data_IF_115744789282
#
_entry.id   IF_115744789282
#
_cell.length_a   1.000
_cell.length_b   1.000
_cell.length_c   1.000
_cell.angle_alpha   90.00
_cell.angle_beta   90.00
_cell.angle_gamma   90.00
#
_symmetry.space_group_name_H-M   'P 1'
#
loop_
_entity.id
_entity.type
_entity.pdbx_description
1 polymer ?
#
# COMPACT_ATOMS: atom_id res chain seq x y z
N UNK A 1 7.12 -17.16 35.20
CA UNK A 1 6.31 -16.49 34.30
C UNK A 1 5.99 -14.88 35.24
N UNK A 2 6.62 -13.93 34.34
CA UNK A 2 6.51 -12.78 34.43
C UNK A 2 5.11 -12.55 34.41
N UNK A 3 4.20 -11.32 34.96
CA UNK A 3 2.80 -11.34 35.15
C UNK A 3 2.66 -10.81 33.92
N UNK A 4 1.84 -10.55 32.48
CA UNK A 4 1.39 -9.68 31.95
C UNK A 4 1.24 -8.60 31.79
N UNK A 5 2.05 -7.86 31.86
CA UNK A 5 1.10 -5.83 31.74
C UNK A 5 0.36 -5.26 30.87
N UNK A 6 -1.18 -5.76 31.14
CA UNK A 6 -1.98 -5.10 30.55
C UNK A 6 -1.79 -3.91 29.68
N UNK A 7 -1.01 -2.93 30.68
CA UNK A 7 -0.81 -1.53 30.10
C UNK A 7 0.20 -1.65 28.68
N UNK A 8 0.85 -2.67 28.87
CA UNK A 8 1.67 -2.49 27.64
C UNK A 8 1.24 -3.32 26.63
N UNK A 9 0.88 -4.40 26.69
CA UNK A 9 -0.37 -5.06 25.73
C UNK A 9 -1.13 -3.74 24.61
N UNK A 10 -1.89 -3.10 25.61
CA UNK A 10 -2.88 -1.83 25.35
C UNK A 10 -1.68 -0.89 24.45
N UNK A 11 -0.73 -0.69 25.20
CA UNK A 11 -0.09 0.24 24.31
C UNK A 11 0.53 -0.20 22.88
N UNK A 12 1.24 -1.41 22.81
CA UNK A 12 1.26 -2.39 21.83
C UNK A 12 0.14 -2.29 20.87
N UNK A 13 -1.07 -2.65 21.24
CA UNK A 13 -2.40 -2.58 20.67
C UNK A 13 -2.40 -1.47 19.69
N UNK A 14 -2.17 -0.49 20.79
CA UNK A 14 -2.40 1.26 19.50
C UNK A 14 -1.93 1.25 18.69
N UNK A 15 -0.34 0.64 18.92
CA UNK A 15 0.77 0.55 17.68
C UNK A 15 0.31 -0.02 16.67
N UNK A 16 -0.03 -1.09 16.76
CA UNK A 16 -0.63 -1.94 15.69
C UNK A 16 -1.84 -1.21 15.01
N UNK A 17 -3.11 -0.91 15.66
CA UNK A 17 -3.89 -0.32 14.83
C UNK A 17 -3.27 0.62 13.98
N UNK A 18 -2.64 1.33 14.86
CA UNK A 18 -1.75 2.69 13.88
C UNK A 18 -1.09 2.04 12.71
N UNK A 19 -0.25 1.27 12.69
CA UNK A 19 0.79 0.61 11.50
C UNK A 19 -0.45 0.33 10.50
N UNK A 20 -1.66 -0.58 10.78
CA UNK A 20 -2.06 -0.81 9.94
C UNK A 20 -3.38 0.48 9.59
N UNK A 21 -3.34 1.43 9.94
CA UNK A 21 -4.67 2.22 9.64
C UNK A 21 -5.62 2.15 10.11
N UNK A 22 -5.89 1.87 11.39
CA UNK A 22 -7.25 0.90 11.30
C UNK A 22 -7.87 2.43 12.25
N UNK A 23 -9.25 2.83 11.81
CA UNK A 23 -9.60 3.95 12.19
C UNK A 23 -10.72 3.09 13.93
N UNK A 24 -10.71 4.48 14.58
CA UNK A 24 -11.23 4.04 16.01
C UNK A 24 -12.32 3.24 15.72
N UNK A 25 -13.33 3.78 14.62
CA UNK A 25 -14.66 2.95 14.34
C UNK A 25 -14.33 1.57 13.97
N UNK A 26 -13.39 1.27 12.68
CA UNK A 26 -13.37 0.07 12.83
C UNK A 26 -12.75 -0.79 13.81
N UNK A 27 -11.87 -0.50 14.48
CA UNK A 27 -11.44 -1.62 15.82
C UNK A 27 -12.81 -1.81 16.78
N UNK A 28 -13.43 -0.40 17.02
CA UNK A 28 -14.61 -1.18 17.74
C UNK A 28 -15.73 -1.65 16.90
N UNK A 29 -15.70 -1.81 15.70
CA UNK A 29 -16.70 -2.74 14.94
C UNK A 29 -16.29 -3.94 14.91
N UNK A 30 -15.21 -4.14 14.99
CA UNK A 30 -13.84 -5.24 15.13
C UNK A 30 -14.59 -5.93 16.49
N UNK A 31 -13.79 -5.23 17.50
CA UNK A 31 -14.13 -5.70 19.19
C UNK A 31 -15.19 -5.78 19.17
N UNK A 32 -16.41 -5.28 18.93
CA UNK A 32 -18.38 -5.32 19.38
C UNK A 32 -18.35 -7.18 18.50
N UNK A 33 -17.95 -7.00 17.21
CA UNK A 33 -18.01 -8.68 16.46
C UNK A 33 -17.82 -9.59 16.68
N UNK A 34 -16.10 -9.52 17.58
CA UNK A 34 -15.40 -10.72 17.87
C UNK A 34 -15.60 -11.07 19.43
N UNK A 35 -16.01 -10.00 20.05
CA UNK A 35 -16.17 -10.41 21.50
C UNK A 35 -17.16 -9.71 22.09
N UNK A 36 -17.91 -8.73 21.36
CA UNK A 36 -19.02 -8.25 21.97
C UNK A 36 -18.63 -6.76 22.59
N UNK A 37 -17.90 -6.38 22.78
CA UNK A 37 -17.11 -5.26 23.44
C UNK A 37 -16.71 -4.24 22.79
N UNK A 38 -17.19 -3.17 23.72
CA UNK A 38 -17.28 -1.21 23.01
C UNK A 38 -15.90 -0.97 23.06
N UNK A 39 -14.88 -1.62 23.66
CA UNK A 39 -13.83 -1.03 23.83
C UNK A 39 -12.67 -1.89 24.39
N UNK A 40 -11.20 -1.97 24.01
CA UNK A 40 -10.30 -3.02 24.30
C UNK A 40 -9.81 -3.00 26.18
N UNK A 41 -10.19 -1.66 26.34
CA UNK A 41 -10.25 -1.91 28.80
C UNK A 41 -11.17 -2.54 28.69
N UNK A 42 -12.24 -2.99 28.27
CA UNK A 42 -13.28 -4.12 28.47
C UNK A 42 -12.96 -5.51 28.35
N UNK A 43 -11.96 -6.11 27.18
CA UNK A 43 -11.24 -7.24 27.03
C UNK A 43 -10.59 -7.75 28.48
N UNK A 44 -10.97 -9.25 28.57
CA UNK A 44 -10.43 -9.78 29.40
C UNK A 44 -8.54 -9.55 28.86
N UNK A 45 -7.54 -10.59 30.14
CA UNK A 45 -6.92 -10.62 29.40
C UNK A 45 -6.24 -11.40 28.21
N UNK A 46 -7.18 -12.54 28.44
CA UNK A 46 -7.13 -13.20 26.83
C UNK A 46 -7.53 -12.96 25.87
N UNK A 47 -8.25 -12.08 25.73
CA UNK A 47 -8.96 -11.41 24.39
C UNK A 47 -8.36 -10.67 23.98
N UNK A 48 -7.44 -9.49 25.20
CA UNK A 48 -6.60 -8.69 24.42
C UNK A 48 -5.70 -8.99 23.83
N UNK A 49 -5.00 -10.01 24.30
CA UNK A 49 -3.88 -10.91 23.84
C UNK A 49 -4.05 -11.70 22.24
N UNK A 50 -5.19 -12.08 22.48
CA UNK A 50 -5.86 -12.50 20.88
C UNK A 50 -6.13 -11.55 20.16
N UNK A 51 -6.70 -10.53 20.50
CA UNK A 51 -6.70 -9.06 19.36
C UNK A 51 -5.28 -8.47 19.28
N UNK A 52 -4.58 -8.77 19.72
CA UNK A 52 -3.09 -7.73 19.49
C UNK A 52 -2.36 -9.16 18.65
N UNK A 53 -2.80 -10.38 18.95
CA UNK A 53 -1.88 -11.35 17.88
C UNK A 53 -2.84 -11.11 16.58
N UNK A 54 -3.58 -10.70 16.43
CA UNK A 54 -5.02 -11.23 14.97
C UNK A 54 -4.68 -9.18 14.39
N UNK A 55 -4.20 -8.45 15.14
CA UNK A 55 -3.43 -7.15 14.28
C UNK A 55 -2.14 -7.69 14.12
N UNK A 56 -1.15 -8.52 15.05
CA UNK A 56 0.19 -8.67 14.44
C UNK A 56 0.18 -9.21 13.25
N UNK A 57 -0.80 -10.60 13.23
CA UNK A 57 -0.56 -11.37 11.97
C UNK A 57 -1.19 -10.22 10.75
N UNK A 58 -1.94 -9.42 10.62
CA UNK A 58 -2.17 -8.56 9.48
C UNK A 58 -0.89 -8.21 8.89
N UNK A 59 -0.53 -8.06 7.44
CA UNK A 59 0.54 -7.17 6.95
C UNK A 59 0.13 -5.76 6.89
N UNK A 60 1.42 -5.33 6.76
CA UNK A 60 1.08 -3.83 7.03
C UNK A 60 0.93 -3.47 5.51
N UNK A 61 -0.69 -2.65 5.64
CA UNK A 61 -0.85 -2.28 4.34
C UNK A 61 0.65 -1.06 3.95
N UNK A 62 0.82 -1.26 2.70
CA UNK A 62 1.70 -0.38 1.80
C UNK A 62 0.98 1.21 2.24
N UNK A 63 1.66 2.28 2.30
CA UNK A 63 1.32 3.61 2.39
C UNK A 63 0.91 3.66 0.91
N UNK A 64 0.52 4.72 0.88
CA UNK A 64 0.18 5.44 -0.51
C UNK A 64 1.28 5.91 -1.30
N UNK A 65 2.09 6.12 -0.24
CA UNK A 65 3.56 6.77 -0.85
C UNK A 65 4.49 5.51 -1.37
N UNK A 66 4.43 3.93 -0.81
CA UNK A 66 5.27 3.11 -0.91
C UNK A 66 4.54 2.33 -2.09
N UNK A 67 2.80 2.35 -2.32
CA UNK A 67 2.97 2.19 -3.55
C UNK A 67 2.61 3.22 -4.75
N UNK A 68 3.03 4.37 -4.87
CA UNK A 68 3.69 5.06 -5.74
C UNK A 68 5.31 5.09 -6.08
N UNK A 69 6.13 4.86 -5.21
CA UNK A 69 7.66 4.28 -5.52
C UNK A 69 7.29 2.74 -6.28
N UNK A 70 7.02 1.84 -5.87
CA UNK A 70 6.72 0.50 -6.72
C UNK A 70 5.80 0.40 -7.72
N UNK A 71 5.00 1.54 -8.12
CA UNK A 71 4.46 2.02 -9.75
C UNK A 71 5.37 2.84 -10.50
N UNK A 72 6.01 3.49 -9.84
CA UNK A 72 7.09 4.19 -10.43
C UNK A 72 8.50 2.85 -10.91
N UNK A 73 8.88 2.55 -9.88
CA UNK A 73 9.81 1.23 -10.33
C UNK A 73 9.41 -0.05 -11.52
N UNK A 74 7.76 -0.19 -11.31
CA UNK A 74 7.34 -1.08 -12.50
C UNK A 74 7.08 -0.78 -13.40
N UNK A 75 6.85 0.89 -13.68
CA UNK A 75 7.07 1.72 -14.98
C UNK A 75 8.51 1.46 -15.53
N UNK A 76 9.69 1.44 -14.92
CA UNK A 76 10.88 1.38 -15.24
C UNK A 76 11.31 0.31 -15.85
N UNK A 77 10.72 -0.99 -14.80
CA UNK A 77 11.15 -1.84 -15.37
C UNK A 77 10.06 -2.69 -16.95
N UNK A 78 8.98 -2.13 -17.24
CA UNK A 78 8.40 -2.33 -18.41
C UNK A 78 9.23 -1.28 -19.70
N UNK A 79 9.23 -0.01 -18.99
CA UNK A 79 10.07 0.68 -19.95
C UNK A 79 11.70 -0.29 -20.20
N UNK A 80 12.69 -1.01 -19.36
CA UNK A 80 13.40 -1.49 -19.88
C UNK A 80 12.98 -2.75 -20.47
N UNK A 81 11.84 -3.93 -20.49
CA UNK A 81 11.61 -4.26 -20.58
C UNK A 81 11.13 -4.54 -22.25
N UNK A 82 10.71 -3.39 -22.71
CA UNK A 82 10.35 -2.97 -23.58
C UNK A 82 11.48 -2.19 -24.87
N UNK A 83 12.71 -2.31 -24.18
CA UNK A 83 13.72 -1.69 -24.76
C UNK A 83 13.44 -0.26 -25.27
N UNK A 84 12.81 0.47 -24.59
CA UNK A 84 12.47 2.25 -25.08
C UNK A 84 13.58 2.73 -24.49
N UNK A 85 13.74 3.43 -25.88
CA UNK A 85 14.36 5.14 -25.39
C UNK A 85 13.76 5.89 -24.25
N UNK A 86 14.61 6.86 -23.08
CA UNK A 86 14.25 7.87 -22.84
C UNK A 86 13.04 8.90 -22.69
N UNK A 87 13.91 9.36 -24.59
CA UNK A 87 13.46 9.84 -25.45
C UNK A 87 12.31 9.63 -25.58
N UNK A 88 11.88 8.63 -26.07
CA UNK A 88 10.19 7.83 -26.54
C UNK A 88 9.69 8.12 -25.29
N UNK A 89 10.07 7.39 -24.03
CA UNK A 89 9.07 7.63 -22.72
C UNK A 89 9.04 9.06 -22.63
N UNK A 90 9.60 10.26 -22.47
CA UNK A 90 9.10 11.32 -22.26
C UNK A 90 8.57 12.15 -23.25
N UNK A 91 8.33 11.74 -24.72
CA UNK A 91 7.56 12.23 -25.54
C UNK A 91 6.05 11.92 -25.65
N UNK A 92 6.10 10.13 -25.50
CA UNK A 92 4.81 9.89 -24.92
C UNK A 92 4.14 10.58 -23.89
N UNK A 93 4.74 10.46 -22.55
CA UNK A 93 4.43 11.02 -21.45
C UNK A 93 3.75 13.01 -21.90
N UNK A 94 4.75 13.13 -22.81
CA UNK A 94 4.50 15.21 -22.82
C UNK A 94 2.99 15.06 -23.89
N UNK A 95 3.12 13.92 -25.06
CA UNK A 95 1.91 14.02 -25.72
C UNK A 95 0.55 13.77 -25.51
N UNK A 96 0.61 12.25 -23.90
CA UNK A 96 -0.14 11.98 -23.81
C UNK A 96 -0.87 12.89 -22.63
N UNK A 97 -0.33 13.14 -21.62
CA UNK A 97 -0.51 14.04 -20.16
C UNK A 97 0.02 14.94 -20.09
N UNK A 98 0.77 16.00 -21.28
CA UNK A 98 1.16 16.90 -21.11
C UNK A 98 2.11 17.12 -19.47
N UNK A 99 2.92 16.35 -19.69
CA UNK A 99 4.42 16.08 -18.25
C UNK A 99 5.26 15.24 -18.78
N UNK A 100 6.20 15.85 -18.10
CA UNK A 100 7.83 16.20 -19.30
C UNK A 100 8.44 14.24 -18.16
N UNK A 101 8.20 13.99 -17.44
CA UNK A 101 8.47 12.66 -16.54
C UNK A 101 7.60 12.04 -15.52
N UNK A 102 7.40 10.82 -15.58
CA UNK A 102 7.07 10.35 -14.98
C UNK A 102 6.21 10.77 -13.03
N UNK A 103 7.68 10.99 -12.92
CA UNK A 103 7.55 11.57 -10.94
C UNK A 103 6.04 12.86 -11.26
N UNK A 104 6.31 13.51 -12.15
CA UNK A 104 5.26 14.75 -12.21
C UNK A 104 3.40 13.83 -12.76
N UNK A 105 3.45 12.61 -13.11
CA UNK A 105 2.39 11.55 -12.97
C UNK A 105 1.60 12.04 -11.92
N UNK A 106 0.26 12.04 -11.93
CA UNK A 106 -0.61 11.46 -10.85
C UNK A 106 -0.50 10.06 -10.09
N UNK A 107 -0.99 9.42 -9.25
CA UNK A 107 -1.12 7.87 -9.25
C UNK A 107 -1.99 7.68 -10.08
N UNK A 108 -3.24 7.99 -11.06
CA UNK A 108 -4.01 7.50 -12.02
C UNK A 108 -3.55 7.56 -13.05
N UNK A 109 -2.82 8.73 -13.69
CA UNK A 109 -1.97 8.84 -15.04
C UNK A 109 -0.78 7.60 -14.78
N UNK A 110 -0.07 7.23 -13.74
CA UNK A 110 1.23 6.42 -13.49
C UNK A 110 0.69 5.03 -13.62
N UNK A 111 -0.65 4.90 -13.18
CA UNK A 111 -1.26 3.17 -13.42
C UNK A 111 -1.67 3.24 -14.94
N UNK A 112 -2.69 4.25 -15.27
CA UNK A 112 -2.52 3.88 -16.82
C UNK A 112 -1.54 4.27 -17.83
N UNK A 113 -0.69 4.86 -17.60
CA UNK A 113 0.40 4.40 -18.34
C UNK A 113 1.50 3.25 -18.21
N UNK A 114 1.56 2.36 -16.78
CA UNK A 114 2.04 1.38 -16.54
C UNK A 114 1.30 0.31 -17.19
N UNK A 115 -0.30 0.48 -17.24
CA UNK A 115 -1.02 -0.89 -18.14
C UNK A 115 -0.77 -0.76 -19.11
N UNK A 116 -0.69 0.18 -19.90
CA UNK A 116 -0.62 0.64 -21.64
C UNK A 116 0.94 0.02 -21.82
N UNK A 117 2.14 0.11 -20.59
CA UNK A 117 3.65 -0.63 -21.37
C UNK A 117 3.23 -1.87 -20.70
N UNK A 118 2.62 -2.70 -20.21
CA UNK A 118 2.18 -4.15 -20.21
C UNK A 118 1.89 -4.55 -21.42
N UNK A 119 0.35 -3.86 -21.74
CA UNK A 119 -0.05 -4.36 -22.92
C UNK A 119 0.73 -4.41 -24.28
N UNK A 120 1.87 -3.78 -23.94
CA UNK A 120 2.90 -4.10 -25.10
C UNK A 120 3.62 -5.06 -25.29
N UNK A 121 4.00 -5.61 -27.08
CA UNK A 121 5.09 -6.57 -27.02
C UNK A 121 6.02 -6.19 -26.69
N UNK A 122 6.85 -7.60 -26.90
CA UNK A 122 8.55 -7.28 -27.22
C UNK A 122 9.39 -7.09 -27.71
N UNK A 123 10.45 -6.75 -28.40
CA UNK A 123 10.46 -5.09 -28.07
C UNK A 123 9.90 -4.23 -29.11
N UNK A 124 9.54 -2.84 -28.30
CA UNK A 124 8.75 -2.08 -29.08
C UNK A 124 9.06 -1.61 -30.27
N UNK A 125 8.95 -1.38 -31.13
CA UNK A 125 9.52 -0.67 -32.20
C UNK A 125 8.81 0.74 -32.37
N UNK A 126 9.71 1.64 -32.15
CA UNK A 126 9.46 2.85 -31.67
C UNK A 126 9.30 3.80 -33.21
N UNK A 127 9.74 3.15 -34.30
CA UNK A 127 9.23 3.87 -35.52
C UNK A 127 8.15 3.85 -35.89
N UNK A 128 7.14 3.61 -35.06
CA UNK A 128 5.70 3.35 -35.28
C UNK A 128 5.02 4.41 -34.75
N UNK A 129 5.50 5.24 -33.95
CA UNK A 129 4.84 5.94 -32.79
C UNK A 129 5.10 7.61 -33.19
#
# INVERSE_FOLDING_TARGET
>A
MKPVNLAEVLAKTDVELHRLGWTPEQGRNYLIKTYGKRGRTLLTESELLDFLRYLEAQPTPLSREDVFVQVIAQTDQEMQRLGVSVEWGRDYLMKTYSKRSRHLLTQEELLDFLKYLESLATPLDESKY
#
